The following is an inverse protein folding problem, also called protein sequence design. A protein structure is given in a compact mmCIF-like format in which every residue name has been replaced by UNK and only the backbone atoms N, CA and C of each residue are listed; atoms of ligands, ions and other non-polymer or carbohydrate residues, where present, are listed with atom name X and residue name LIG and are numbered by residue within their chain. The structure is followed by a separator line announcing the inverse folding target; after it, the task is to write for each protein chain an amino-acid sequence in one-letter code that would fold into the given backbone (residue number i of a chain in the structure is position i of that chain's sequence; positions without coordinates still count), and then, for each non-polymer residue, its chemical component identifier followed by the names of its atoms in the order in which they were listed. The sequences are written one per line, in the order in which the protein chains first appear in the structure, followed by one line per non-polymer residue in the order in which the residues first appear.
data_IF_136655021419
#
_entry.id   IF_136655021419
#
_cell.length_a   1.000
_cell.length_b   1.000
_cell.length_c   1.000
_cell.angle_alpha   90.00
_cell.angle_beta   90.00
_cell.angle_gamma   90.00
#
_symmetry.space_group_name_H-M   'P 1'
#
loop_
_entity.id
_entity.type
_entity.pdbx_description
1 polymer ?
#
# COMPACT_ATOMS: atom_id res chain seq x y z
N UNK A 1 4.84 -8.90 -0.80
CA UNK A 1 3.82 -8.66 -1.60
C UNK A 1 3.22 -7.12 -1.81
N UNK A 2 2.94 -6.28 -2.28
CA UNK A 2 2.17 -5.30 -2.69
C UNK A 2 1.37 -5.38 -2.81
N UNK A 3 -0.07 -4.60 -2.24
CA UNK A 3 -1.23 -5.06 -2.58
C UNK A 3 -1.73 -3.06 -3.17
N UNK A 4 -2.51 -3.00 -3.79
CA UNK A 4 -3.63 -1.73 -4.02
C UNK A 4 -4.33 -1.62 -3.82
N UNK A 5 -5.12 0.02 -3.11
CA UNK A 5 -6.21 -0.11 -3.05
C UNK A 5 -7.05 1.22 -4.30
N UNK A 6 -5.87 1.44 -4.95
CA UNK A 6 -6.39 2.71 -5.72
C UNK A 6 -7.31 2.78 -6.69
N UNK A 7 -7.65 1.75 -7.72
CA UNK A 7 -8.09 1.82 -8.85
C UNK A 7 -9.66 0.71 -9.02
N UNK A 8 -10.66 1.05 -9.65
CA UNK A 8 -11.73 0.14 -10.06
C UNK A 8 -11.59 -0.91 -9.73
N UNK A 9 -10.50 -2.03 -10.19
CA UNK A 9 -10.54 -3.09 -10.41
C UNK A 9 -9.52 -3.76 -9.16
N UNK A 10 -9.64 -3.32 -8.11
CA UNK A 10 -8.85 -3.70 -7.02
C UNK A 10 -9.53 -4.07 -6.09
N UNK A 11 -9.47 -5.31 -5.56
CA UNK A 11 -10.07 -5.80 -4.38
C UNK A 11 -10.87 -5.37 -3.40
N UNK A 12 -9.50 -4.38 -2.72
CA UNK A 12 -10.85 -3.26 -1.83
C UNK A 12 -10.42 -1.84 -2.65
N UNK A 13 -11.92 -1.11 -3.13
CA UNK A 13 -11.55 -0.29 -3.55
C UNK A 13 -11.90 0.86 -2.80
N UNK A 14 -10.85 1.37 -2.18
CA UNK A 14 -10.88 2.60 -1.49
C UNK A 14 -10.45 4.03 -2.34
N UNK A 15 -9.99 3.85 -3.50
CA UNK A 15 -9.57 5.04 -4.16
C UNK A 15 -8.27 5.69 -3.80
N UNK A 16 -7.47 4.86 -2.86
CA UNK A 16 -5.55 5.57 -2.54
C UNK A 16 -5.59 4.25 -1.35
N UNK A 17 -4.61 4.05 -1.31
CA UNK A 17 -3.50 3.40 -0.44
C UNK A 17 -3.61 2.30 -0.89
N UNK A 18 -2.72 1.39 -0.03
CA UNK A 18 -2.43 0.16 -0.36
C UNK A 18 -1.81 -0.58 1.05
N UNK A 19 -1.40 -1.80 0.79
CA UNK A 19 -0.43 -2.85 1.70
C UNK A 19 0.33 -3.38 1.37
N UNK A 20 1.67 -3.85 2.01
CA UNK A 20 2.45 -4.36 1.96
C UNK A 20 2.73 -5.71 3.05
N UNK A 21 2.08 -6.66 2.41
CA UNK A 21 2.42 -8.37 3.68
C UNK A 21 3.94 -8.87 3.30
N UNK A 22 4.04 -9.36 4.61
CA UNK A 22 5.07 -9.51 4.42
C UNK A 22 5.08 -10.55 5.75
N UNK A 23 6.00 -12.13 5.59
CA UNK A 23 5.92 -12.65 7.07
C UNK A 23 7.59 -12.80 7.51
N UNK A 24 8.01 -11.34 7.26
CA UNK A 24 9.45 -10.82 7.67
C UNK A 24 8.92 -10.18 8.90
N UNK A 25 8.70 -10.68 10.58
CA UNK A 25 8.39 -9.87 11.86
C UNK A 25 9.11 -8.06 11.18
N UNK A 26 10.46 -8.79 11.51
CA UNK A 26 11.38 -7.27 11.57
C UNK A 26 11.41 -6.29 10.30
N UNK A 27 11.07 -6.93 9.29
CA UNK A 27 10.33 -5.93 8.06
C UNK A 27 9.09 -5.40 8.15
N UNK A 28 8.32 -5.80 9.06
CA UNK A 28 6.91 -5.20 9.22
C UNK A 28 7.01 -4.15 10.19
N UNK A 29 7.99 -4.40 11.57
CA UNK A 29 8.04 -3.22 12.44
C UNK A 29 8.65 -1.87 12.06
N UNK A 30 10.00 -2.34 10.90
CA UNK A 30 10.54 -1.56 9.75
C UNK A 30 9.35 -0.30 9.23
N UNK A 31 8.90 -1.13 8.36
CA UNK A 31 7.44 -0.31 7.66
C UNK A 31 6.70 -0.10 8.62
N UNK A 32 6.17 -0.47 9.87
CA UNK A 32 5.34 0.79 10.55
C UNK A 32 5.86 2.01 10.54
N UNK A 33 7.18 1.86 11.49
CA UNK A 33 8.23 2.90 11.62
C UNK A 33 7.97 3.94 10.42
N UNK A 34 8.45 3.25 9.06
CA UNK A 34 8.62 4.01 7.67
C UNK A 34 7.88 4.96 7.21
N UNK A 35 6.22 4.07 7.34
CA UNK A 35 4.84 5.19 7.14
C UNK A 35 4.60 6.04 7.86
N UNK A 36 5.09 6.14 9.07
CA UNK A 36 4.95 6.84 9.92
C UNK A 36 6.02 7.95 10.85
N UNK A 37 6.36 8.52 9.56
CA UNK A 37 7.86 9.39 9.69
C UNK A 37 8.95 8.80 10.90
N UNK A 38 8.96 7.80 10.46
CA UNK A 38 10.07 6.91 11.41
C UNK A 38 9.80 6.87 12.90
N UNK A 39 8.85 7.19 12.99
CA UNK A 39 8.06 6.96 14.37
C UNK A 39 7.84 6.49 14.75
N UNK A 40 8.22 5.42 16.63
CA UNK A 40 8.11 4.37 17.16
C UNK A 40 6.33 4.65 17.80
N UNK A 41 5.64 3.69 18.16
CA UNK A 41 4.60 3.78 18.94
C UNK A 41 4.96 3.68 20.41
N UNK A 42 5.47 5.20 20.80
CA UNK A 42 5.22 5.74 22.48
C UNK A 42 5.67 7.25 22.46
N UNK A 43 5.56 7.32 23.33
CA UNK A 43 5.19 8.93 23.53
C UNK A 43 6.32 9.75 22.62
N UNK A 44 6.21 11.32 22.44
CA UNK A 44 7.17 11.40 22.09
C UNK A 44 8.41 12.09 22.89
N UNK A 45 8.37 12.47 23.99
CA UNK A 45 9.49 12.28 25.11
C UNK A 45 10.46 11.34 25.36
N UNK A 46 10.27 9.87 24.87
CA UNK A 46 10.76 9.00 24.82
C UNK A 46 11.09 8.11 23.44
N UNK A 47 10.78 8.51 22.52
CA UNK A 47 11.13 8.33 21.39
C UNK A 47 12.59 9.11 20.97
N UNK A 48 13.87 7.85 20.45
CA UNK A 48 15.07 8.45 20.38
C UNK A 48 15.43 8.93 18.55
N UNK A 49 14.25 9.05 17.97
CA UNK A 49 14.25 10.02 16.59
C UNK A 49 15.19 9.41 15.52
N UNK A 50 15.39 8.41 15.66
CA UNK A 50 16.75 7.50 15.03
C UNK A 50 16.78 6.69 13.55
N UNK A 51 15.19 7.09 13.05
CA UNK A 51 14.65 6.18 11.47
C UNK A 51 14.03 7.62 11.08
N UNK A 52 14.71 7.97 9.60
CA UNK A 52 13.78 8.78 8.70
C UNK A 52 12.66 8.02 8.14
N UNK A 53 11.45 8.37 7.94
CA UNK A 53 10.51 7.82 7.33
C UNK A 53 9.52 8.88 6.67
N UNK A 54 8.56 8.90 6.37
CA UNK A 54 7.24 9.37 5.34
C UNK A 54 6.29 9.68 6.62
N UNK A 55 5.58 10.58 5.77
CA UNK A 55 4.08 10.37 6.66
C UNK A 55 3.22 9.95 5.35
N UNK A 56 2.77 8.43 5.07
CA UNK A 56 2.53 7.50 4.32
C UNK A 56 1.90 6.32 5.29
N UNK A 57 0.83 6.99 6.27
CA UNK A 57 0.09 5.91 7.10
C UNK A 57 -1.35 6.15 6.33
N UNK A 58 -2.42 4.89 6.36
CA UNK A 58 -3.69 4.91 5.96
C UNK A 58 -4.54 6.27 6.74
N UNK A 59 -5.09 6.94 6.11
CA UNK A 59 -6.09 7.98 6.88
C UNK A 59 -7.06 6.55 7.66
N UNK A 60 -7.22 6.88 9.37
CA UNK A 60 -8.08 6.40 10.14
C UNK A 60 -9.38 5.84 9.00
N UNK A 61 -10.42 7.38 8.87
CA UNK A 61 -11.39 7.13 7.74
C UNK A 61 -11.52 5.94 6.33
N UNK A 62 -10.29 5.81 5.78
CA UNK A 62 -9.98 4.71 4.60
C UNK A 62 -9.87 3.56 5.30
N UNK A 63 -9.43 3.32 6.32
CA UNK A 63 -8.86 2.09 7.40
C UNK A 63 -10.57 1.60 7.55
N UNK A 64 -10.91 2.83 8.46
CA UNK A 64 -12.47 1.66 8.67
C UNK A 64 -13.35 1.58 7.73
N UNK A 65 -13.22 2.16 6.51
CA UNK A 65 -14.40 1.81 5.38
C UNK A 65 -13.73 0.55 5.09
N UNK A 66 -11.85 0.50 4.56
CA UNK A 66 -11.67 -0.58 4.09
C UNK A 66 -12.00 -2.14 5.08
N UNK A 67 -11.90 -2.32 6.03
CA UNK A 67 -12.49 -2.97 7.02
C UNK A 67 -13.99 -3.35 6.60
N UNK A 68 -15.05 -2.45 6.73
CA UNK A 68 -16.35 -2.80 5.83
C UNK A 68 -16.47 -3.08 4.81
N UNK A 69 -15.58 -2.97 3.90
CA UNK A 69 -15.23 -3.56 2.91
C UNK A 69 -14.97 -4.83 2.69
N UNK A 70 -13.46 -5.25 3.30
CA UNK A 70 -13.13 -6.43 4.10
C UNK A 70 -14.45 -7.36 4.42
N UNK A 71 -14.86 -7.19 5.14
CA UNK A 71 -16.09 -8.02 5.81
C UNK A 71 -17.37 -8.30 4.97
N UNK A 72 -17.37 -7.37 3.76
CA UNK A 72 -18.61 -7.60 2.79
C UNK A 72 -18.14 -8.47 1.51
N UNK A 73 -16.69 -8.40 1.69
CA UNK A 73 -15.56 -9.41 0.35
C UNK A 73 -15.77 -10.73 0.98
N UNK A 74 -15.20 -10.99 2.01
CA UNK A 74 -14.95 -12.00 2.63
C UNK A 74 -16.34 -12.68 2.53
N UNK A 75 -17.66 -12.02 2.88
CA UNK A 75 -19.00 -12.61 2.72
C UNK A 75 -19.35 -13.42 1.78
N UNK A 76 -18.88 -12.29 0.54
CA UNK A 76 -19.17 -12.87 -0.93
C UNK A 76 -18.39 -14.16 -1.24
N UNK A 77 -16.99 -14.04 -0.77
CA UNK A 77 -16.16 -15.35 -1.27
C UNK A 77 -16.77 -16.30 -0.99
N UNK A 78 -16.84 -16.50 0.29
CA UNK A 78 -17.89 -17.94 0.84
C UNK A 78 -18.78 -18.41 0.11
N UNK A 79 -19.43 -17.51 -0.60
CA UNK A 79 -20.23 -17.69 -2.09
C UNK A 79 -20.03 -18.14 -2.94
N UNK A 80 -19.33 -17.53 -3.89
CA UNK A 80 -18.23 -17.42 -5.30
C UNK A 80 -16.99 -17.68 -5.90
N UNK A 81 -16.39 -18.75 -6.05
CA UNK A 81 -14.88 -18.41 -6.75
C UNK A 81 -14.86 -17.35 -7.42
N UNK A 82 -13.59 -16.62 -7.03
CA UNK A 82 -13.36 -15.35 -7.75
C UNK A 82 -12.28 -15.17 -8.89
N UNK A 83 -13.05 -15.79 -9.91
CA UNK A 83 -11.87 -15.72 -11.16
C UNK A 83 -13.01 -14.72 -12.33
N UNK A 84 -12.33 -13.54 -12.08
CA UNK A 84 -12.92 -12.79 -13.14
C UNK A 84 -11.45 -12.36 -14.05
N UNK A 85 -11.28 -12.73 -15.37
CA UNK A 85 -10.17 -12.69 -16.07
C UNK A 85 -10.41 -11.44 -16.83
N UNK A 86 -11.43 -10.56 -16.67
CA UNK A 86 -11.34 -9.90 -17.39
C UNK A 86 -10.93 -8.23 -16.62
N UNK A 87 -9.91 -9.00 -15.20
CA UNK A 87 -9.75 -7.46 -14.61
C UNK A 87 -8.10 -7.69 -14.77
N UNK A 88 -7.59 -8.58 -15.55
CA UNK A 88 -6.20 -8.10 -15.92
C UNK A 88 -6.02 -7.41 -17.09
N UNK A 89 -5.83 -6.14 -16.74
CA UNK A 89 -5.82 -4.96 -17.72
C UNK A 89 -4.10 -4.81 -17.68
N UNK A 90 -3.40 -5.21 -19.06
CA UNK A 90 -2.11 -5.13 -19.15
C UNK A 90 -1.45 -3.97 -18.86
N UNK A 91 -0.68 -4.00 -18.17
CA UNK A 91 0.28 -2.71 -17.26
C UNK A 91 1.15 -2.30 -18.95
N UNK A 92 1.07 -1.40 -18.90
CA UNK A 92 2.13 -0.76 -20.15
C UNK A 92 3.66 -0.97 -19.99
N UNK A 93 3.89 -1.61 -21.28
CA UNK A 93 5.71 -1.49 -21.06
C UNK A 93 6.11 -0.70 -20.70
N UNK A 94 6.47 -0.15 -19.39
CA UNK A 94 7.40 1.74 -18.74
C UNK A 94 8.47 1.33 -19.65
N UNK A 95 9.60 0.52 -19.98
CA UNK A 95 10.44 0.50 -21.31
C UNK A 95 10.64 1.71 -22.17
N UNK A 96 9.48 1.62 -22.62
CA UNK A 96 8.82 2.35 -23.96
C UNK A 96 9.01 3.73 -23.62
N UNK A 97 8.59 4.01 -22.66
CA UNK A 97 8.52 5.45 -22.30
C UNK A 97 9.31 6.43 -21.78
N UNK A 98 10.44 7.25 -22.64
CA UNK A 98 11.54 8.16 -22.33
C UNK A 98 11.88 8.54 -21.18
N UNK A 99 10.63 8.79 -20.51
CA UNK A 99 10.85 9.14 -18.64
C UNK A 99 11.76 7.99 -17.46
N UNK A 100 11.60 6.74 -18.35
CA UNK A 100 12.12 5.25 -17.65
C UNK A 100 13.24 5.27 -18.30
N UNK A 101 13.49 5.48 -19.33
CA UNK A 101 14.97 5.16 -19.94
C UNK A 101 15.87 5.78 -20.34
N UNK A 102 15.80 7.31 -20.23
CA UNK A 102 16.56 8.26 -20.27
C UNK A 102 16.97 8.39 -18.60
N UNK A 103 18.86 8.22 -18.62
CA UNK A 103 19.24 8.33 -17.56
C UNK A 103 19.29 10.12 -17.15
N UNK A 104 18.51 10.47 -15.88
CA UNK A 104 18.84 11.53 -15.65
C UNK A 104 19.58 12.22 -15.34
N UNK A 105 20.61 12.58 -16.40
CA UNK A 105 21.59 13.33 -16.30
C UNK A 105 20.96 15.31 -15.81
N UNK A 106 20.94 14.43 -14.20
CA UNK A 106 21.10 16.72 -14.47
C UNK A 106 19.97 17.18 -13.90
N UNK A 107 19.60 16.41 -13.11
CA UNK A 107 18.30 16.93 -12.00
C UNK A 107 19.12 17.88 -11.10
N UNK A 108 19.37 18.82 -11.35
CA UNK A 108 20.12 20.39 -10.93
C UNK A 108 18.62 20.49 -10.24
#
# INVERSE_FOLDING_TARGET
MCVSFTGPYKTLKLGKGGAILTDDYHAMLWFKRARFSGRRECSYHTDHFDMIGWNMYLMPELAARGLLLMKQFYDLISEQPISNPDLELPYPDLSKFDVFTKENDGIS
#
